data_IF_154157274861
#
_entry.id   IF_154157274861
#
_cell.length_a   1.000
_cell.length_b   1.000
_cell.length_c   1.000
_cell.angle_alpha   90.00
_cell.angle_beta   90.00
_cell.angle_gamma   90.00
#
_symmetry.space_group_name_H-M   'P 1'
#
loop_
_entity.id
_entity.type
_entity.pdbx_description
1 polymer ?
#
# COMPACT_ATOMS: atom_id res chain seq x y z
N UNK A 1 -28.29 -28.87 51.43
CA UNK A 1 -27.79 -27.52 51.15
C UNK A 1 -27.40 -27.71 49.52
N UNK A 2 -28.70 -27.18 49.26
CA UNK A 2 -28.64 -27.34 47.20
C UNK A 2 -27.78 -26.02 46.82
N UNK A 3 -26.65 -25.98 46.43
CA UNK A 3 -25.94 -24.88 45.73
C UNK A 3 -26.73 -24.72 44.32
N UNK A 4 -27.56 -23.57 44.41
CA UNK A 4 -27.95 -22.85 43.07
C UNK A 4 -27.25 -22.46 42.30
N UNK A 5 -27.07 -22.78 40.88
CA UNK A 5 -26.01 -22.37 39.72
C UNK A 5 -26.79 -21.05 39.40
N UNK A 6 -26.10 -19.99 39.92
CA UNK A 6 -26.45 -18.32 39.37
C UNK A 6 -26.19 -18.63 37.92
N UNK A 7 -27.54 -18.64 37.13
CA UNK A 7 -27.43 -18.20 35.65
C UNK A 7 -26.87 -16.64 35.22
N UNK A 8 -26.24 -16.30 34.58
CA UNK A 8 -25.12 -15.46 34.29
C UNK A 8 -26.39 -14.68 33.83
N UNK A 9 -26.39 -13.22 34.43
CA UNK A 9 -27.65 -11.99 33.90
C UNK A 9 -27.56 -11.50 32.26
N UNK A 10 -28.05 -12.25 31.88
CA UNK A 10 -28.06 -11.92 30.59
C UNK A 10 -28.16 -9.86 30.42
N UNK A 11 -27.47 -9.22 30.65
CA UNK A 11 -26.84 -7.84 30.44
C UNK A 11 -27.15 -7.49 29.24
N UNK A 12 -28.75 -6.68 28.87
CA UNK A 12 -28.88 -6.45 28.04
C UNK A 12 -27.91 -4.78 27.99
N UNK A 13 -27.11 -4.59 27.40
CA UNK A 13 -26.32 -3.98 27.55
C UNK A 13 -26.65 -3.64 25.97
N UNK A 14 -27.19 -2.04 25.29
CA UNK A 14 -27.37 -2.23 23.98
C UNK A 14 -26.01 -2.07 23.21
N UNK A 15 -25.34 -3.41 23.07
CA UNK A 15 -24.30 -3.40 22.25
C UNK A 15 -24.02 -3.40 20.65
N UNK A 16 -24.09 -2.16 20.38
CA UNK A 16 -23.84 -1.51 19.32
C UNK A 16 -22.74 -2.53 18.72
N UNK A 17 -22.97 -3.33 17.72
CA UNK A 17 -22.36 -4.83 17.11
C UNK A 17 -21.09 -3.76 17.27
N UNK A 18 -19.56 -4.72 17.42
CA UNK A 18 -18.12 -4.53 17.01
C UNK A 18 -18.46 -3.66 15.16
N UNK A 19 -19.05 -4.26 14.62
CA UNK A 19 -19.26 -3.63 12.91
C UNK A 19 -19.55 -2.51 13.39
N UNK A 20 -21.03 -2.12 14.39
CA UNK A 20 -21.25 -0.92 13.89
C UNK A 20 -20.39 0.47 14.65
N UNK A 21 -19.87 -0.02 15.73
CA UNK A 21 -18.53 0.93 16.01
C UNK A 21 -17.54 0.93 15.29
N UNK A 22 -17.08 -0.24 14.32
CA UNK A 22 -15.74 0.58 13.49
C UNK A 22 -16.19 1.44 12.08
N UNK A 23 -17.84 1.47 12.04
CA UNK A 23 -18.39 2.20 11.07
C UNK A 23 -18.12 3.60 11.69
N UNK A 24 -18.78 3.82 13.00
CA UNK A 24 -19.60 5.00 13.49
C UNK A 24 -18.03 5.29 13.97
N UNK A 25 -17.04 4.97 14.25
CA UNK A 25 -15.95 5.81 14.56
C UNK A 25 -14.74 5.66 13.20
N UNK A 26 -14.70 4.91 12.13
CA UNK A 26 -13.83 5.09 11.17
C UNK A 26 -14.01 5.38 9.77
N UNK A 27 -13.16 5.99 9.08
CA UNK A 27 -13.44 5.92 7.82
C UNK A 27 -11.96 4.92 6.81
N UNK A 28 -12.61 4.98 5.92
CA UNK A 28 -12.10 4.63 4.29
C UNK A 28 -10.76 5.66 3.84
N UNK A 29 -9.75 5.03 3.87
CA UNK A 29 -8.45 5.84 3.62
C UNK A 29 -7.68 5.53 2.55
N UNK A 30 -7.18 5.39 1.40
CA UNK A 30 -6.95 4.75 -0.12
C UNK A 30 -5.01 6.23 0.13
N UNK A 31 -4.26 5.79 -0.12
CA UNK A 31 -3.01 6.66 -0.42
C UNK A 31 -2.79 5.61 -2.04
N UNK A 32 -2.46 6.66 -3.27
CA UNK A 32 -2.24 6.07 -4.46
C UNK A 32 -1.43 7.01 -5.06
N UNK A 33 -0.02 6.70 -5.83
CA UNK A 33 1.18 7.26 -6.48
C UNK A 33 1.02 6.88 -7.83
N UNK A 34 0.60 8.17 -8.81
CA UNK A 34 1.49 7.90 -10.46
C UNK A 34 2.94 8.17 -9.91
N UNK A 35 3.47 7.59 -10.97
CA UNK A 35 4.92 6.77 -10.61
C UNK A 35 5.48 6.61 -11.95
N UNK A 36 6.83 7.34 -12.11
CA UNK A 36 7.75 7.33 -13.45
C UNK A 36 7.79 6.30 -13.91
N UNK A 37 7.84 5.51 -14.59
CA UNK A 37 8.68 4.38 -15.63
C UNK A 37 10.44 4.33 -15.43
N UNK A 38 10.87 3.04 -14.92
CA UNK A 38 12.26 3.86 -14.79
C UNK A 38 12.89 2.39 -15.99
N UNK A 39 12.04 1.93 -16.81
CA UNK A 39 12.86 1.22 -17.99
C UNK A 39 11.71 1.14 -19.26
N UNK A 40 12.02 1.28 -20.38
CA UNK A 40 11.21 0.56 -21.51
C UNK A 40 11.99 -0.28 -21.97
N UNK A 41 11.09 -1.17 -22.70
CA UNK A 41 11.75 -2.60 -23.86
C UNK A 41 12.11 -1.47 -24.89
N UNK A 42 13.06 -2.60 -25.39
CA UNK A 42 13.71 -2.67 -26.87
C UNK A 42 12.43 -2.77 -27.31
N UNK A 43 12.97 -2.52 -28.85
CA UNK A 43 11.78 -3.05 -30.16
C UNK A 43 12.61 -4.34 -30.40
N UNK A 44 11.77 -5.36 -31.11
CA UNK A 44 12.51 -6.78 -31.54
C UNK A 44 14.03 -6.41 -32.53
N UNK A 45 13.52 -5.56 -33.35
CA UNK A 45 15.03 -5.11 -34.10
C UNK A 45 15.91 -4.39 -33.59
N UNK A 46 15.66 -3.94 -32.05
CA UNK A 46 16.79 -3.30 -31.51
C UNK A 46 17.73 -4.62 -30.49
N UNK A 47 16.44 -5.85 -30.20
CA UNK A 47 17.06 -6.79 -29.44
C UNK A 47 18.04 -7.97 -30.20
N UNK A 48 17.17 -7.58 -31.42
CA UNK A 48 18.25 -8.65 -32.61
C UNK A 48 19.57 -8.21 -32.89
N UNK A 49 19.64 -6.84 -33.08
CA UNK A 49 20.83 -6.39 -32.84
C UNK A 49 21.85 -6.28 -31.88
N UNK A 50 20.81 -6.56 -30.57
CA UNK A 50 22.27 -6.61 -29.30
C UNK A 50 22.41 -8.31 -29.44
N UNK A 51 21.47 -9.01 -30.09
CA UNK A 51 21.89 -10.42 -29.69
C UNK A 51 23.12 -10.49 -30.95
N UNK A 52 22.79 -10.24 -31.91
CA UNK A 52 24.32 -10.41 -32.57
C UNK A 52 25.45 -9.89 -32.19
N UNK A 53 25.74 -8.40 -31.48
CA UNK A 53 26.90 -8.47 -30.76
C UNK A 53 27.27 -9.52 -29.87
N UNK A 54 26.30 -10.40 -28.92
CA UNK A 54 27.05 -11.39 -28.48
C UNK A 54 26.68 -12.73 -28.75
N UNK A 55 26.58 -13.00 -29.83
CA UNK A 55 26.65 -14.09 -30.12
C UNK A 55 25.36 -15.31 -30.19
N UNK A 56 24.32 -14.66 -29.56
CA UNK A 56 23.39 -15.08 -28.83
C UNK A 56 22.23 -15.47 -29.72
N UNK A 57 21.00 -15.98 -28.89
CA UNK A 57 19.45 -16.21 -30.14
C UNK A 57 19.04 -15.42 -29.26
N UNK A 58 18.02 -14.10 -30.00
CA UNK A 58 17.13 -13.52 -30.00
C UNK A 58 16.36 -13.62 -28.84
N UNK A 59 15.90 -14.70 -29.01
CA UNK A 59 14.40 -15.64 -27.83
C UNK A 59 14.96 -15.90 -26.32
N UNK A 60 16.30 -15.74 -26.42
CA UNK A 60 16.89 -16.20 -24.69
C UNK A 60 17.47 -14.79 -24.44
N UNK A 61 17.48 -13.45 -25.04
CA UNK A 61 17.89 -12.03 -24.50
C UNK A 61 17.19 -11.68 -24.45
N UNK A 62 17.18 -10.76 -23.15
CA UNK A 62 16.32 -10.06 -22.70
C UNK A 62 17.15 -8.76 -22.68
N UNK A 63 16.80 -7.52 -23.38
CA UNK A 63 17.39 -5.96 -23.01
C UNK A 63 16.19 -4.62 -23.09
N UNK A 64 16.52 -4.26 -22.39
CA UNK A 64 15.62 -2.75 -22.23
C UNK A 64 16.65 -1.19 -21.72
N UNK A 65 15.80 -0.45 -22.38
CA UNK A 65 16.48 0.94 -22.04
C UNK A 65 16.42 1.35 -20.38
N UNK A 66 17.19 1.61 -19.99
CA UNK A 66 16.95 2.72 -18.47
C UNK A 66 16.70 3.83 -18.83
N UNK A 67 15.58 4.41 -18.17
CA UNK A 67 15.46 5.69 -18.54
C UNK A 67 15.51 6.68 -17.32
N UNK A 68 15.74 6.34 -16.52
CA UNK A 68 15.70 7.11 -15.36
C UNK A 68 17.28 6.25 -14.57
N UNK A 69 18.38 6.99 -14.08
CA UNK A 69 18.99 6.32 -13.09
C UNK A 69 18.16 6.22 -11.24
N UNK A 70 18.15 5.16 -11.18
CA UNK A 70 17.45 4.88 -9.71
C UNK A 70 18.34 5.00 -8.61
N UNK A 71 20.07 5.09 -8.99
CA UNK A 71 20.83 5.25 -7.83
C UNK A 71 21.27 7.07 -7.76
N UNK A 72 20.76 7.90 -8.61
CA UNK A 72 20.73 9.24 -8.26
C UNK A 72 20.79 9.68 -6.96
N UNK A 73 20.82 10.69 -6.61
CA UNK A 73 20.80 10.95 -5.36
C UNK A 73 19.31 11.49 -4.97
N UNK A 74 18.93 12.48 -5.94
CA UNK A 74 17.39 12.98 -6.33
C UNK A 74 16.49 12.14 -6.88
N UNK A 75 16.35 10.72 -7.28
CA UNK A 75 15.31 9.58 -7.45
C UNK A 75 15.34 9.48 -5.95
N UNK A 76 16.47 8.62 -5.52
CA UNK A 76 16.37 8.22 -4.13
C UNK A 76 15.81 8.99 -2.99
N UNK A 77 15.64 10.39 -2.66
CA UNK A 77 15.07 11.58 -1.86
C UNK A 77 13.98 11.69 -2.51
N UNK A 78 12.97 11.50 -3.69
CA UNK A 78 11.87 11.25 -3.93
C UNK A 78 11.44 10.02 -3.75
N UNK A 79 12.28 8.83 -4.08
CA UNK A 79 11.30 7.81 -3.38
C UNK A 79 11.77 7.38 -1.74
N UNK A 80 11.99 8.26 -1.31
CA UNK A 80 12.25 8.25 0.51
C UNK A 80 11.25 9.11 0.90
N UNK A 81 10.58 10.10 -0.08
CA UNK A 81 9.30 10.79 0.45
C UNK A 81 8.00 10.05 -0.09
N UNK A 82 8.05 9.26 -0.89
CA UNK A 82 7.19 8.08 -1.44
C UNK A 82 6.86 6.93 0.02
N UNK A 83 8.34 6.54 0.20
CA UNK A 83 8.17 5.26 1.40
C UNK A 83 7.74 6.12 2.42
N UNK A 84 8.08 7.42 3.40
CA UNK A 84 7.69 7.57 4.23
C UNK A 84 5.84 8.21 4.28
N UNK A 85 5.07 8.57 3.19
CA UNK A 85 4.30 8.41 2.79
C UNK A 85 3.31 7.46 3.38
N UNK A 86 3.99 5.95 2.38
CA UNK A 86 3.32 4.38 2.69
C UNK A 86 3.75 4.22 4.17
N UNK A 87 4.72 4.78 4.62
CA UNK A 87 5.03 4.07 5.96
C UNK A 87 4.24 4.21 7.00
N UNK A 88 3.58 6.15 6.53
CA UNK A 88 2.89 7.17 7.76
C UNK A 88 1.10 6.54 7.65
N UNK A 89 0.82 6.27 6.18
CA UNK A 89 -0.36 5.69 6.00
C UNK A 89 -0.90 3.95 6.91
N UNK A 90 0.43 3.78 6.69
CA UNK A 90 0.48 1.83 7.51
C UNK A 90 0.08 2.31 8.82
N UNK A 91 0.69 2.91 9.57
CA UNK A 91 1.14 3.08 10.94
C UNK A 91 -0.30 3.57 11.27
N UNK A 92 -0.69 4.40 10.31
CA UNK A 92 -2.02 5.78 11.19
C UNK A 92 -3.39 5.11 11.09
N UNK A 93 -3.18 3.52 10.12
CA UNK A 93 -4.56 3.33 9.73
C UNK A 93 -4.35 1.69 9.50
N UNK A 94 -5.70 1.01 9.92
CA UNK A 94 -5.67 -0.38 9.97
C UNK A 94 -6.21 -1.03 9.22
N UNK A 95 -5.30 -2.09 8.55
CA UNK A 95 -6.29 -3.04 6.86
C UNK A 95 -7.46 -3.26 6.79
N UNK A 96 -7.77 -3.18 5.61
CA UNK A 96 -9.13 -3.53 5.56
C UNK A 96 -9.57 -4.63 4.45
N UNK A 97 -9.98 -5.50 4.50
CA UNK A 97 -10.22 -6.56 3.60
C UNK A 97 -10.08 -5.96 1.71
N UNK A 98 -11.02 -5.24 1.43
CA UNK A 98 -10.92 -4.57 0.22
C UNK A 98 -9.00 -4.00 0.10
N UNK A 99 -8.53 -4.78 -1.17
CA UNK A 99 -6.73 -4.33 -1.71
C UNK A 99 -6.87 -2.65 -1.68
N UNK A 100 -5.80 -2.17 -0.83
CA UNK A 100 -5.63 -0.45 -0.91
C UNK A 100 -6.36 0.32 -0.22
N UNK A 101 -7.43 -0.61 0.34
CA UNK A 101 -7.95 0.65 1.50
C UNK A 101 -7.72 0.31 3.02
N UNK A 102 -7.93 1.27 3.79
CA UNK A 102 -7.40 1.51 5.26
C UNK A 102 -8.77 2.21 6.14
N UNK A 103 -8.48 1.55 7.08
CA UNK A 103 -9.43 2.48 8.22
C UNK A 103 -8.28 3.30 8.91
N UNK A 104 -9.60 4.70 9.18
CA UNK A 104 -8.71 5.40 9.66
C UNK A 104 -9.52 5.66 10.90
N UNK A 105 -9.28 6.52 12.10
CA UNK A 105 -10.39 6.73 13.20
C UNK A 105 -10.60 8.34 12.76
N UNK A 106 -11.94 8.60 12.89
CA UNK A 106 -12.39 10.11 12.58
C UNK A 106 -11.32 11.12 13.36
N UNK A 107 -11.35 10.78 14.53
CA UNK A 107 -10.32 12.08 15.73
C UNK A 107 -9.17 11.84 14.40
N UNK A 108 -8.68 11.27 14.29
CA UNK A 108 -6.93 11.07 13.31
C UNK A 108 -7.16 12.00 11.98
N UNK A 109 -8.21 12.11 11.55
CA UNK A 109 -8.49 12.38 9.50
C UNK A 109 -7.67 13.88 9.67
N UNK A 110 -8.24 14.79 10.60
CA UNK A 110 -6.91 16.29 10.60
C UNK A 110 -5.35 15.85 10.37
N UNK A 111 -5.19 15.30 11.75
CA UNK A 111 -3.63 14.96 11.76
C UNK A 111 -3.35 14.31 10.26
N UNK A 112 -3.70 13.04 9.94
CA UNK A 112 -3.33 12.07 8.75
C UNK A 112 -3.10 13.30 7.54
N UNK A 113 -4.35 14.60 7.23
CA UNK A 113 -4.38 15.17 6.00
C UNK A 113 -3.09 15.93 6.67
N UNK A 114 -2.82 16.83 7.91
CA UNK A 114 -1.63 17.56 7.97
C UNK A 114 -0.16 16.63 7.73
N UNK A 115 0.23 15.58 7.88
CA UNK A 115 0.95 15.08 7.72
C UNK A 115 1.24 14.41 6.23
N UNK A 116 0.18 14.50 5.23
CA UNK A 116 0.19 14.01 4.18
C UNK A 116 -0.06 14.78 2.98
N UNK A 117 0.08 16.36 3.79
CA UNK A 117 0.76 17.32 2.63
C UNK A 117 2.61 17.62 2.61
#
# INVERSE_FOLDING_TARGET
MSTTLEEPSVRTRQETTAAERLRACSVAVRVSFRWFGTRKSLTAQQIARAADTFGAEEQYLSAGKKLLDTRHPAFQEVTAVRNRMIGLWKAMSLPYPEPGIRLIRHERIDTFNQQMQ
#
